data_IF_078965696323
#
_entry.id   IF_078965696323
#
_cell.length_a   1.000
_cell.length_b   1.000
_cell.length_c   1.000
_cell.angle_alpha   90.00
_cell.angle_beta   90.00
_cell.angle_gamma   90.00
#
_symmetry.space_group_name_H-M   'P 1'
#
loop_
_entity.id
_entity.type
_entity.pdbx_description
1 polymer ?
#
# COMPACT_ATOMS: atom_id res chain seq x y z
N UNK A 1 -6.72 6.03 -2.69
CA UNK A 1 -8.21 5.82 -2.94
C UNK A 1 -8.54 6.49 -4.52
N UNK A 2 -8.08 5.35 -5.44
CA UNK A 2 -8.46 6.04 -6.83
C UNK A 2 -9.98 5.98 -7.22
N UNK A 3 -10.36 6.91 -8.02
CA UNK A 3 -11.66 6.60 -9.01
C UNK A 3 -11.12 6.72 -10.37
N UNK A 4 -12.51 5.80 -10.89
CA UNK A 4 -12.30 5.38 -12.34
C UNK A 4 -14.05 5.56 -12.68
N UNK A 5 -14.24 6.78 -13.41
CA UNK A 5 -15.27 6.33 -14.17
C UNK A 5 -15.76 5.78 -15.50
N UNK A 6 -16.81 5.19 -15.09
CA UNK A 6 -17.34 4.43 -16.31
C UNK A 6 -17.17 4.30 -17.93
N UNK A 7 -16.05 4.26 -18.58
CA UNK A 7 -16.18 3.84 -19.48
C UNK A 7 -14.31 5.68 -20.18
N UNK A 8 -14.18 5.56 -19.04
CA UNK A 8 -12.66 6.20 -19.08
C UNK A 8 -11.72 5.52 -18.70
N UNK A 9 -10.87 5.28 -19.49
CA UNK A 9 -10.05 4.23 -19.34
C UNK A 9 -8.44 5.12 -18.69
N UNK A 10 -8.85 5.80 -17.28
CA UNK A 10 -8.19 5.77 -16.83
C UNK A 10 -7.17 7.42 -17.20
N UNK A 11 -7.64 7.89 -17.95
CA UNK A 11 -7.10 8.93 -19.28
C UNK A 11 -7.22 10.49 -18.20
N UNK A 12 -7.12 10.86 -17.07
CA UNK A 12 -6.63 12.10 -16.76
C UNK A 12 -7.96 12.60 -15.99
N UNK A 13 -8.82 12.37 -16.02
CA UNK A 13 -9.92 13.30 -15.27
C UNK A 13 -10.32 13.14 -13.88
N UNK A 14 -10.32 14.80 -13.76
CA UNK A 14 -10.05 15.10 -12.38
C UNK A 14 -12.02 14.41 -11.84
N UNK A 15 -11.81 13.35 -11.21
CA UNK A 15 -12.87 12.94 -10.43
C UNK A 15 -13.23 13.47 -8.95
N UNK A 16 -14.35 14.38 -8.82
CA UNK A 16 -14.75 14.44 -7.33
C UNK A 16 -16.11 13.40 -6.98
N UNK A 17 -15.68 12.71 -5.73
CA UNK A 17 -16.61 11.78 -5.28
C UNK A 17 -17.08 12.38 -3.71
N UNK A 18 -17.00 14.09 -3.55
CA UNK A 18 -17.46 14.68 -2.98
C UNK A 18 -16.65 14.66 -1.82
N UNK A 19 -17.10 14.77 -0.48
CA UNK A 19 -16.18 14.30 0.66
C UNK A 19 -15.73 13.09 0.37
N UNK A 20 -15.05 12.81 0.88
CA UNK A 20 -14.53 10.92 1.27
C UNK A 20 -14.24 11.15 2.81
N UNK A 21 -15.30 10.25 3.88
CA UNK A 21 -15.06 10.14 4.95
C UNK A 21 -14.16 8.45 5.16
N UNK A 22 -13.29 8.45 6.06
CA UNK A 22 -12.55 7.12 6.23
C UNK A 22 -12.83 6.97 8.23
N UNK A 23 -13.38 5.82 8.42
CA UNK A 23 -14.12 5.55 9.47
C UNK A 23 -13.24 4.41 9.97
N UNK A 24 -12.64 4.24 11.32
CA UNK A 24 -11.76 2.85 12.00
C UNK A 24 -12.16 3.34 13.35
N UNK A 25 -10.82 3.28 13.99
CA UNK A 25 -11.02 4.03 15.88
C UNK A 25 -11.22 5.19 15.84
N UNK A 26 -10.39 6.06 14.78
CA UNK A 26 -10.68 6.72 14.37
C UNK A 26 -11.94 7.47 13.11
N UNK A 27 -12.35 8.87 13.07
CA UNK A 27 -12.93 9.57 11.63
C UNK A 27 -12.33 10.55 10.79
N UNK A 28 -11.94 10.27 9.68
CA UNK A 28 -11.22 11.46 9.10
C UNK A 28 -12.11 11.51 8.07
N UNK A 29 -12.56 12.76 7.44
CA UNK A 29 -12.61 13.44 6.31
C UNK A 29 -11.74 14.06 5.58
N UNK A 30 -11.71 13.84 4.28
CA UNK A 30 -10.96 14.00 2.71
C UNK A 30 -11.76 14.88 2.07
N UNK A 31 -11.13 15.83 2.17
CA UNK A 31 -11.78 17.14 1.38
C UNK A 31 -11.31 17.15 -0.21
N UNK A 32 -11.79 17.09 -1.00
CA UNK A 32 -10.73 17.22 -2.58
C UNK A 32 -10.06 18.46 -2.70
N UNK A 33 -8.79 18.28 -3.30
CA UNK A 33 -8.27 19.13 -2.85
C UNK A 33 -7.89 19.66 -4.68
N UNK A 34 -8.77 20.57 -4.78
CA UNK A 34 -8.50 21.08 -6.21
C UNK A 34 -7.33 21.47 -7.05
N UNK A 35 -6.62 22.06 -6.57
CA UNK A 35 -5.29 22.08 -6.91
C UNK A 35 -4.07 21.13 -7.22
N UNK A 36 -4.36 19.89 -5.77
CA UNK A 36 -3.60 18.85 -5.92
C UNK A 36 -4.34 17.76 -7.26
N UNK A 37 -5.64 17.86 -7.00
CA UNK A 37 -6.63 16.76 -7.84
C UNK A 37 -6.46 15.40 -7.50
N UNK A 38 -6.77 15.57 -6.06
CA UNK A 38 -6.49 14.79 -4.96
C UNK A 38 -7.12 14.58 -3.64
N UNK A 39 -7.13 13.16 -3.11
CA UNK A 39 -7.83 12.98 -1.91
C UNK A 39 -6.86 13.22 -1.08
N UNK A 40 -6.33 14.27 0.04
CA UNK A 40 -5.46 13.90 0.61
C UNK A 40 -5.49 14.34 2.28
N UNK A 41 -5.01 13.69 3.56
CA UNK A 41 -5.37 13.64 4.87
C UNK A 41 -3.66 15.02 5.00
N UNK A 42 -3.83 15.66 5.19
CA UNK A 42 -3.16 17.33 5.61
C UNK A 42 -2.37 16.83 7.22
N UNK A 43 -1.47 15.70 7.01
CA UNK A 43 -1.57 15.10 8.49
C UNK A 43 -0.12 14.80 8.43
N UNK A 44 1.12 15.64 9.07
CA UNK A 44 2.36 15.67 9.47
C UNK A 44 2.33 14.63 10.75
N UNK A 45 1.39 13.77 11.44
CA UNK A 45 1.41 13.10 12.63
C UNK A 45 0.23 11.97 12.39
N UNK A 46 -0.37 11.67 11.14
CA UNK A 46 -1.25 10.30 11.26
C UNK A 46 -0.57 9.21 10.95
N UNK A 47 0.13 8.44 11.57
CA UNK A 47 0.29 7.17 11.51
C UNK A 47 -0.36 6.28 12.64
N UNK A 48 -1.08 5.43 12.48
CA UNK A 48 -1.91 4.09 12.87
C UNK A 48 -3.05 4.55 13.26
N UNK A 49 -3.75 5.05 11.86
CA UNK A 49 -5.23 5.55 11.82
C UNK A 49 -6.25 4.70 11.92
N UNK A 50 -5.83 3.05 12.27
CA UNK A 50 -6.88 2.17 12.60
C UNK A 50 -6.01 0.98 13.14
N UNK A 51 -6.23 0.30 14.18
CA UNK A 51 -5.71 -0.90 14.65
C UNK A 51 -5.61 -2.53 13.40
N UNK A 52 -4.98 -3.01 14.36
CA UNK A 52 -4.59 -4.19 13.12
C UNK A 52 -5.73 -4.89 13.20
N UNK A 53 -6.32 -5.32 11.65
CA UNK A 53 -7.22 -6.11 10.93
C UNK A 53 -8.67 -5.50 11.77
N UNK A 54 -8.97 -3.91 12.14
CA UNK A 54 -10.32 -3.55 12.45
C UNK A 54 -11.16 -3.27 11.01
N UNK A 55 -12.19 -3.38 11.18
CA UNK A 55 -13.17 -2.96 10.82
C UNK A 55 -12.79 -1.31 10.06
N UNK A 56 -12.82 -1.17 9.01
CA UNK A 56 -12.64 -0.05 8.22
C UNK A 56 -14.10 0.97 7.26
N UNK A 57 -14.83 1.42 7.79
CA UNK A 57 -15.80 2.22 6.49
C UNK A 57 -14.81 3.13 5.71
N UNK A 58 -15.38 3.12 4.45
CA UNK A 58 -14.94 4.39 3.89
C UNK A 58 -16.24 4.75 2.85
N UNK A 59 -16.72 5.83 3.21
CA UNK A 59 -18.03 6.49 1.91
C UNK A 59 -17.31 7.75 1.11
N UNK A 60 -17.67 7.90 0.11
CA UNK A 60 -18.43 9.24 -0.04
C UNK A 60 -19.55 9.73 -0.57
N UNK A 61 -19.81 10.79 -0.04
CA UNK A 61 -20.77 11.79 -0.09
C UNK A 61 -21.49 11.87 -1.69
N UNK A 62 -20.43 11.68 -2.93
CA UNK A 62 -21.30 11.46 -4.07
C UNK A 62 -21.33 13.15 -4.80
N UNK A 63 -20.84 13.49 -5.52
CA UNK A 63 -20.89 14.57 -6.23
C UNK A 63 -21.39 14.31 -7.84
N UNK A 64 -21.55 15.59 -8.95
CA UNK A 64 -22.23 15.24 -10.33
C UNK A 64 -21.01 14.26 -11.06
N UNK A 65 -19.75 13.91 -10.64
CA UNK A 65 -19.04 13.28 -11.59
C UNK A 65 -19.06 12.00 -10.68
N UNK A 66 -19.48 11.74 -9.44
CA UNK A 66 -19.43 10.47 -9.00
C UNK A 66 -20.21 10.20 -7.91
N UNK A 67 -21.51 9.13 -7.95
CA UNK A 67 -22.54 8.58 -7.34
C UNK A 67 -21.57 8.49 -5.70
N UNK A 68 -22.54 8.88 -4.48
CA UNK A 68 -22.40 8.15 -3.54
C UNK A 68 -21.75 6.87 -3.34
N UNK A 69 -20.80 6.50 -2.44
CA UNK A 69 -20.56 4.87 -1.94
C UNK A 69 -20.31 5.24 -0.83
N UNK A 70 -20.33 3.74 -0.42
CA UNK A 70 -19.82 3.01 1.06
C UNK A 70 -19.02 1.43 0.69
N UNK A 71 -17.72 1.28 1.20
CA UNK A 71 -16.78 0.05 1.32
C UNK A 71 -16.99 0.04 2.84
N UNK A 72 -17.18 -1.42 3.04
CA UNK A 72 -16.61 -1.84 4.67
C UNK A 72 -15.23 -3.15 3.68
N UNK A 73 -14.51 -2.23 4.72
CA UNK A 73 -12.96 -3.79 4.76
C UNK A 73 -12.79 -3.90 6.11
N UNK A 74 -11.74 -4.94 6.17
CA UNK A 74 -11.13 -5.59 7.39
C UNK A 74 -9.90 -4.79 6.94
N UNK A 75 -9.29 -3.46 7.89
CA UNK A 75 -7.87 -3.33 7.43
C UNK A 75 -6.99 -4.28 7.63
N UNK A 76 -5.65 -4.39 7.11
CA UNK A 76 -4.94 -4.90 7.33
C UNK A 76 -4.21 -5.13 8.07
N UNK A 77 -4.39 -6.54 8.65
CA UNK A 77 -2.73 -6.98 9.78
C UNK A 77 -2.16 -6.77 9.91
N UNK A 78 -1.06 -6.34 11.51
CA UNK A 78 0.23 -6.08 11.45
C UNK A 78 1.04 -6.94 11.15
N UNK A 79 2.50 -6.50 9.97
CA UNK A 79 2.75 -7.34 9.63
C UNK A 79 4.10 -7.48 10.48
N UNK A 80 4.36 -8.70 10.19
CA UNK A 80 5.86 -9.36 11.20
C UNK A 80 6.42 -9.59 10.39
N UNK A 81 7.69 -9.33 10.04
CA UNK A 81 9.38 -10.07 9.28
C UNK A 81 9.48 -11.48 10.22
N UNK A 82 10.04 -12.50 9.45
CA UNK A 82 10.55 -13.66 10.07
C UNK A 82 11.82 -13.60 9.70
N UNK A 83 12.32 -13.36 8.21
CA UNK A 83 13.37 -13.39 7.22
C UNK A 83 13.19 -12.09 6.61
N UNK A 84 14.44 -11.58 5.49
CA UNK A 84 15.84 -12.00 6.33
C UNK A 84 16.13 -11.20 7.69
N UNK A 85 16.63 -11.73 8.79
CA UNK A 85 17.26 -10.98 9.95
C UNK A 85 18.32 -10.12 10.39
N UNK A 86 18.53 -9.32 10.71
CA UNK A 86 20.13 -8.95 10.94
C UNK A 86 21.00 -9.83 11.10
N UNK A 87 20.84 -10.71 11.76
CA UNK A 87 22.08 -11.51 11.81
C UNK A 87 22.21 -12.94 10.83
N UNK A 88 20.89 -12.68 10.16
CA UNK A 88 21.26 -13.57 8.59
C UNK A 88 20.43 -12.94 7.46
N UNK A 89 21.36 -12.43 6.80
CA UNK A 89 21.63 -11.38 5.75
C UNK A 89 20.41 -11.28 4.16
N UNK A 90 20.72 -10.73 3.43
CA UNK A 90 20.33 -11.31 2.32
C UNK A 90 21.69 -11.56 1.72
N UNK A 91 21.31 -12.33 0.17
CA UNK A 91 22.44 -13.03 -0.17
C UNK A 91 22.37 -12.32 -1.78
N UNK A 92 22.75 -11.72 -2.42
CA UNK A 92 23.65 -11.43 -4.05
C UNK A 92 22.85 -12.15 -4.45
N UNK A 93 23.36 -13.60 -4.35
CA UNK A 93 22.55 -14.88 -4.84
C UNK A 93 21.32 -14.49 -4.98
N UNK A 94 20.44 -14.31 -4.60
CA UNK A 94 18.97 -14.32 -4.17
C UNK A 94 18.67 -15.09 -2.73
N UNK A 95 17.93 -14.45 -2.35
CA UNK A 95 17.31 -14.81 -0.75
C UNK A 95 15.59 -14.74 -1.38
N UNK A 96 14.73 -15.49 -0.28
CA UNK A 96 13.15 -15.59 0.61
C UNK A 96 13.40 -14.86 1.95
N UNK A 97 11.97 -13.62 1.38
CA UNK A 97 11.72 -13.28 2.86
C UNK A 97 10.76 -13.76 2.90
N UNK A 98 10.06 -13.50 4.33
CA UNK A 98 9.50 -14.26 4.89
C UNK A 98 8.55 -13.49 5.84
N UNK A 99 7.58 -13.57 6.09
CA UNK A 99 6.85 -13.27 7.15
C UNK A 99 5.07 -14.22 7.70
N UNK A 100 4.68 -13.67 8.88
CA UNK A 100 3.36 -13.79 9.07
C UNK A 100 2.42 -13.62 8.17
N UNK A 101 1.59 -14.87 7.95
CA UNK A 101 0.60 -14.62 6.91
C UNK A 101 -0.28 -13.43 7.62
N UNK A 102 -1.04 -13.12 7.29
CA UNK A 102 -2.12 -12.27 7.68
C UNK A 102 -3.47 -12.26 6.82
N UNK A 103 -4.26 -11.46 6.64
CA UNK A 103 -5.89 -11.02 5.86
C UNK A 103 -5.22 -10.19 4.50
N UNK A 104 -4.16 -10.07 4.11
CA UNK A 104 -3.72 -8.92 2.48
C UNK A 104 -4.48 -9.62 1.92
N UNK A 105 -4.70 -9.28 0.68
CA UNK A 105 -4.95 -9.60 -0.60
C UNK A 105 -3.51 -10.29 -1.05
N UNK A 106 -2.64 -9.17 -0.91
CA UNK A 106 -1.02 -9.42 -1.20
C UNK A 106 -0.31 -8.77 -0.05
N UNK A 107 1.22 -9.11 -0.22
CA UNK A 107 2.24 -8.16 0.89
C UNK A 107 3.30 -7.89 -0.51
N UNK A 108 3.69 -7.05 -0.52
CA UNK A 108 4.59 -5.91 -1.41
C UNK A 108 5.99 -5.74 0.22
N UNK A 109 7.43 -6.73 -0.87
CA UNK A 109 8.61 -6.37 -0.08
C UNK A 109 9.35 -5.21 -0.94
N UNK A 110 9.92 -4.12 -0.10
CA UNK A 110 10.59 -3.48 -0.87
C UNK A 110 12.03 -2.97 -0.28
N UNK A 111 12.82 -2.87 -1.27
CA UNK A 111 14.16 -2.77 -0.68
C UNK A 111 14.56 -1.89 -1.40
N UNK A 112 15.29 -0.61 -0.45
CA UNK A 112 16.02 0.61 -0.42
C UNK A 112 17.05 1.19 -0.12
N UNK A 113 17.67 1.80 -0.55
CA UNK A 113 18.61 2.50 -0.02
C UNK A 113 18.80 3.99 0.14
N UNK A 114 19.22 4.75 1.14
CA UNK A 114 19.40 5.83 1.04
C UNK A 114 20.09 6.85 0.14
N UNK A 115 19.76 7.59 -0.58
CA UNK A 115 20.73 8.13 -1.93
C UNK A 115 21.14 7.03 -3.14
N UNK A 116 20.11 6.18 -3.14
CA UNK A 116 20.56 4.98 -4.28
C UNK A 116 18.76 4.88 -5.29
N UNK A 117 18.43 5.56 -6.20
CA UNK A 117 17.27 5.67 -6.73
C UNK A 117 16.75 4.76 -7.36
N UNK A 118 17.63 3.76 -7.24
CA UNK A 118 17.20 2.06 -7.43
C UNK A 118 16.54 1.46 -6.19
N UNK A 119 15.05 0.67 -6.47
CA UNK A 119 14.48 0.15 -5.96
C UNK A 119 14.15 -0.84 -5.74
N UNK A 120 14.33 -2.52 -5.34
CA UNK A 120 13.71 -3.31 -5.69
C UNK A 120 11.78 -3.74 -5.13
N UNK A 121 11.09 -4.20 -5.75
CA UNK A 121 10.29 -4.51 -5.61
C UNK A 121 9.97 -5.56 -5.91
N UNK A 122 9.33 -7.02 -5.12
CA UNK A 122 8.90 -7.96 -5.49
C UNK A 122 7.12 -8.40 -4.26
N UNK A 123 6.53 -9.00 -5.31
CA UNK A 123 4.80 -8.91 -5.23
C UNK A 123 4.62 -10.41 -4.70
N UNK A 124 4.25 -10.82 -3.58
CA UNK A 124 3.53 -12.38 -3.74
C UNK A 124 1.83 -11.82 -2.71
N UNK A 125 0.88 -12.95 -2.85
CA UNK A 125 -0.24 -13.09 -2.25
C UNK A 125 0.29 -13.06 -0.91
N UNK A 126 -0.70 -13.00 0.68
CA UNK A 126 0.18 -12.72 1.51
C UNK A 126 0.14 -14.59 2.13
N UNK A 127 1.43 -14.90 1.13
CA UNK A 127 1.32 -16.56 1.79
C UNK A 127 2.27 -16.78 3.19
N UNK A 128 2.81 -15.95 3.26
CA UNK A 128 4.05 -15.73 4.02
C UNK A 128 6.11 -15.63 3.43
N UNK A 129 5.77 -16.11 1.89
CA UNK A 129 6.99 -15.50 1.53
C UNK A 129 6.92 -15.20 0.32
N UNK A 130 8.45 -14.47 -0.16
CA UNK A 130 8.41 -14.07 -1.37
C UNK A 130 9.95 -14.42 -1.72
N UNK A 131 9.89 -14.70 -3.23
CA UNK A 131 11.34 -15.33 -3.48
C UNK A 131 12.14 -13.79 -4.35
N UNK A 132 13.14 -13.17 -3.94
CA UNK A 132 13.49 -11.91 -4.60
C UNK A 132 14.87 -12.66 -5.03
N UNK A 133 14.61 -12.94 -6.44
CA UNK A 133 15.87 -13.20 -7.40
C UNK A 133 16.89 -12.41 -7.65
N UNK A 134 18.34 -13.37 -7.88
CA UNK A 134 19.59 -12.72 -8.06
C UNK A 134 19.29 -11.56 -8.80
N UNK A 135 18.93 -12.03 -10.22
CA UNK A 135 18.30 -10.87 -11.23
C UNK A 135 17.93 -9.35 -10.64
N UNK A 136 17.07 -9.49 -9.68
CA UNK A 136 16.29 -8.32 -9.27
C UNK A 136 18.04 -7.87 -8.25
N UNK A 137 18.09 -8.12 -7.16
CA UNK A 137 19.10 -7.47 -6.08
C UNK A 137 20.51 -7.05 -7.06
N UNK A 138 20.78 -7.71 -8.10
CA UNK A 138 21.35 -7.28 -9.10
C UNK A 138 20.96 -6.14 -9.86
N UNK A 139 20.11 -5.18 -10.00
CA UNK A 139 19.57 -3.92 -10.06
C UNK A 139 20.53 -2.89 -9.26
N UNK A 140 20.63 -3.60 -7.75
CA UNK A 140 21.25 -2.49 -6.58
C UNK A 140 22.78 -2.38 -6.81
N UNK A 141 23.08 -1.18 -7.21
CA UNK A 141 24.79 -0.69 -7.27
C UNK A 141 25.47 -1.71 -6.16
N UNK A 142 26.95 -2.45 -6.48
CA UNK A 142 27.27 -3.15 -6.29
C UNK A 142 28.26 -2.67 -4.69
N UNK A 143 28.23 -1.66 -4.74
CA UNK A 143 29.10 -1.09 -3.52
C UNK A 143 27.60 -0.59 -2.36
N UNK A 144 26.53 -1.17 -2.94
CA UNK A 144 25.12 -1.50 -1.71
C UNK A 144 25.30 -2.57 -0.49
N UNK A 145 25.85 -2.44 0.64
CA UNK A 145 26.20 -3.61 1.83
C UNK A 145 24.79 -3.39 2.56
N UNK A 146 24.44 -2.67 2.23
CA UNK A 146 22.82 -3.20 3.06
C UNK A 146 21.38 -2.36 2.70
N UNK A 147 20.56 -2.85 2.57
CA UNK A 147 19.28 -2.12 2.50
C UNK A 147 18.19 -2.09 3.81
N UNK A 148 17.58 -1.10 3.40
CA UNK A 148 15.95 -1.22 4.19
C UNK A 148 14.94 -2.22 3.30
N UNK A 149 14.41 -2.79 4.55
CA UNK A 149 13.26 -3.80 3.91
C UNK A 149 12.02 -3.58 4.66
N UNK A 150 10.97 -2.93 3.77
CA UNK A 150 9.94 -2.56 3.40
C UNK A 150 8.84 -3.50 3.56
N UNK A 151 8.04 -4.21 4.28
CA UNK A 151 6.95 -4.60 3.65
C UNK A 151 5.52 -3.97 4.09
N UNK A 152 4.92 -4.19 3.06
CA UNK A 152 3.29 -3.43 2.86
C UNK A 152 2.11 -4.60 2.52
N UNK A 153 1.59 -4.60 3.62
CA UNK A 153 0.52 -5.69 3.41
C UNK A 153 -0.56 -4.88 2.96
N UNK A 154 -1.11 -5.18 1.45
CA UNK A 154 -2.26 -4.61 0.81
C UNK A 154 -3.81 -5.29 0.77
N UNK A 155 -4.43 -4.69 1.44
CA UNK A 155 -6.54 -4.97 0.78
C UNK A 155 -7.19 -3.92 -0.22
N UNK A 156 -7.09 -4.64 -0.98
CA UNK A 156 -7.64 -3.47 -2.01
C UNK A 156 -9.38 -4.38 -2.22
N UNK A 157 -10.41 -3.45 -2.19
CA UNK A 157 -11.79 -3.20 -2.81
C UNK A 157 -12.61 -2.65 -3.60
N UNK A 158 -12.46 -3.32 -4.89
CA UNK A 158 -13.68 -2.32 -5.97
C UNK A 158 -14.89 -2.01 -5.59
N UNK A 159 -15.06 -0.60 -5.27
CA UNK A 159 -16.81 -0.35 -5.01
C UNK A 159 -17.54 0.09 -6.39
N UNK A 160 -18.24 -0.64 -7.24
CA UNK A 160 -19.36 0.10 -8.44
C UNK A 160 -20.26 1.07 -7.56
N UNK A 161 -20.43 2.16 -8.33
CA UNK A 161 -21.74 3.03 -8.28
C UNK A 161 -22.56 2.92 -9.55
N UNK A 162 -23.67 3.39 -9.34
CA UNK A 162 -24.97 2.94 -10.33
C UNK A 162 -24.86 4.20 -11.29
N UNK A 163 -25.17 6.00 -10.56
CA UNK A 163 -25.38 7.02 -11.22
C UNK A 163 -24.83 8.07 -10.60
N UNK A 164 -23.81 8.84 -10.65
CA UNK A 164 -23.14 8.87 -12.12
C UNK A 164 -22.39 7.26 -11.64
N UNK A 165 -22.49 6.44 -13.15
CA UNK A 165 -21.52 5.04 -12.84
C UNK A 165 -20.08 5.12 -12.98
N UNK A 166 -19.46 4.00 -12.27
CA UNK A 166 -17.89 4.53 -12.32
C UNK A 166 -17.68 3.09 -10.95
N UNK A 167 -16.06 3.00 -11.08
CA UNK A 167 -15.77 2.16 -9.90
C UNK A 167 -14.48 3.10 -9.09
N UNK A 168 -14.83 2.93 -7.72
CA UNK A 168 -14.08 3.03 -6.70
C UNK A 168 -13.09 1.89 -6.44
N UNK A 169 -11.48 2.25 -6.31
CA UNK A 169 -10.90 1.12 -5.71
C UNK A 169 -10.39 1.98 -4.18
N UNK A 170 -10.25 0.96 -3.56
CA UNK A 170 -10.06 1.80 -2.20
C UNK A 170 -9.12 0.20 -1.79
N UNK A 171 -8.02 1.20 -1.17
CA UNK A 171 -6.34 0.18 -1.20
C UNK A 171 -6.48 0.85 -0.04
N UNK A 172 -6.22 -0.04 1.14
CA UNK A 172 -6.00 -0.04 2.44
C UNK A 172 -4.35 -0.51 3.16
N UNK A 173 -3.16 -0.23 3.32
CA UNK A 173 -1.95 -0.87 3.42
C UNK A 173 -1.85 -0.54 4.66
N UNK A 174 -1.16 -1.29 5.23
CA UNK A 174 -0.07 -1.68 6.72
C UNK A 174 1.54 -1.94 5.94
N UNK A 175 2.23 -0.89 6.61
CA UNK A 175 3.98 -0.84 6.48
C UNK A 175 4.37 -1.68 7.56
N UNK A 176 5.00 -2.80 7.57
CA UNK A 176 6.30 -2.81 8.65
C UNK A 176 7.00 -2.17 8.52
N UNK A 177 7.62 -1.57 10.18
CA UNK A 177 9.09 -1.02 10.21
C UNK A 177 9.78 -1.32 9.42
N UNK A 178 10.56 -0.38 8.97
CA UNK A 178 11.55 -0.36 7.57
C UNK A 178 13.30 -1.24 8.99
N UNK A 179 13.40 -2.24 8.36
CA UNK A 179 14.36 -2.94 9.30
C UNK A 179 15.86 -2.70 7.98
N UNK A 180 17.04 -2.44 8.73
CA UNK A 180 18.29 -2.24 7.66
C UNK A 180 18.70 -3.79 7.24
N UNK A 181 18.95 -4.42 6.52
CA UNK A 181 19.54 -6.02 6.23
C UNK A 181 20.83 -5.77 5.56
N UNK A 182 21.54 -6.17 5.80
CA UNK A 182 22.99 -6.58 4.94
C UNK A 182 22.62 -7.06 4.16
N UNK A 183 23.75 -6.65 3.23
CA UNK A 183 23.63 -7.66 1.57
C UNK A 183 25.34 -8.23 1.45
N UNK A 184 24.58 -9.32 1.33
CA UNK A 184 26.48 -10.00 0.93
C UNK A 184 26.40 -11.03 -0.27
N UNK A 185 27.74 -11.31 -0.97
CA UNK A 185 27.66 -12.06 -1.63
C UNK A 185 27.41 -13.41 -1.57
#
# INVERSE_FOLDING_TARGET
IDLNAAGDAGLGRNLNAGTISVAGAEMFDLVYDMQAMAYSLDLDNVFDVWGSGEAIAVSGSGSADFAAFRAMLSGPEDLSVQAPTPDAPLSRGGSTIRWTPGNGDMVVAELRRAGVATVVRCMSDDDGSVDVPAAALGWLPGDVNSVTLDLRRIISTEVMTANPAGTVMVTLERISNGRNIPLED
#
